data_IF_990139134716
#
_entry.id   IF_990139134716
#
_cell.length_a   1.000
_cell.length_b   1.000
_cell.length_c   1.000
_cell.angle_alpha   90.00
_cell.angle_beta   90.00
_cell.angle_gamma   90.00
#
_symmetry.space_group_name_H-M   'P 1'
#
loop_
_entity.id
_entity.type
_entity.pdbx_description
1 polymer ?
#
# COMPACT_ATOMS: atom_id res chain seq x y z
N UNK A 1 -24.91 4.49 16.11
CA UNK A 1 -26.01 4.58 14.85
C UNK A 1 -25.67 3.09 13.69
N UNK A 2 -26.84 2.54 13.63
CA UNK A 2 -27.26 1.27 12.63
C UNK A 2 -26.13 1.37 11.18
N UNK A 3 -25.70 0.52 11.02
CA UNK A 3 -24.72 0.56 9.74
C UNK A 3 -25.32 0.16 8.64
N UNK A 4 -25.69 1.56 7.86
CA UNK A 4 -26.46 1.31 6.64
C UNK A 4 -25.46 1.39 5.38
N UNK A 5 -26.23 0.22 4.64
CA UNK A 5 -25.55 -0.26 3.50
C UNK A 5 -24.32 0.34 2.65
N UNK A 6 -24.99 1.89 2.17
CA UNK A 6 -23.75 3.20 1.54
C UNK A 6 -22.91 3.64 2.75
N UNK A 7 -23.02 2.80 3.56
CA UNK A 7 -21.47 4.01 4.32
C UNK A 7 -20.63 2.44 4.88
N UNK A 8 -21.07 0.83 4.40
CA UNK A 8 -20.01 -0.34 4.59
C UNK A 8 -18.74 -0.59 4.36
N UNK A 9 -18.41 0.55 2.81
CA UNK A 9 -16.82 1.14 2.47
C UNK A 9 -16.52 1.98 2.50
N UNK A 10 -17.24 3.21 3.24
CA UNK A 10 -16.82 4.46 3.36
C UNK A 10 -15.33 4.56 3.51
N UNK A 11 -14.67 5.22 3.33
CA UNK A 11 -12.88 5.53 3.05
C UNK A 11 -13.40 7.13 3.65
N UNK A 12 -14.02 8.10 3.61
CA UNK A 12 -14.02 8.97 3.85
C UNK A 12 -13.28 9.77 4.96
N UNK A 13 -12.01 10.46 5.52
CA UNK A 13 -11.30 10.60 6.45
C UNK A 13 -10.75 9.41 7.11
N UNK A 14 -10.55 8.63 6.23
CA UNK A 14 -9.69 6.96 6.23
C UNK A 14 -8.17 7.90 6.01
N UNK A 15 -7.19 6.98 6.43
CA UNK A 15 -5.62 7.58 6.12
C UNK A 15 -5.09 5.93 5.66
N UNK A 16 -4.96 6.61 4.05
CA UNK A 16 -3.89 5.32 3.85
C UNK A 16 -2.67 5.55 3.01
N UNK A 17 -2.22 4.96 3.11
CA UNK A 17 -0.48 4.68 1.91
C UNK A 17 -0.77 3.83 0.84
N UNK A 18 -0.05 4.06 -0.24
CA UNK A 18 -0.35 3.67 -1.26
C UNK A 18 1.45 3.48 -2.08
N UNK A 19 1.92 2.54 -1.85
CA UNK A 19 3.37 2.60 -2.43
C UNK A 19 3.40 2.09 -3.59
N UNK A 20 3.89 2.86 -4.37
CA UNK A 20 3.88 3.21 -6.24
C UNK A 20 3.01 4.06 -6.95
N UNK A 21 2.29 5.03 -5.59
CA UNK A 21 1.54 5.98 -5.84
C UNK A 21 1.32 6.52 -6.79
N UNK A 22 2.69 7.09 -7.57
CA UNK A 22 3.01 7.78 -8.66
C UNK A 22 2.30 7.54 -9.81
N UNK A 23 2.17 6.27 -10.13
CA UNK A 23 1.75 5.93 -11.58
C UNK A 23 1.45 5.02 -11.57
N UNK A 24 0.83 4.30 -12.66
CA UNK A 24 0.03 3.05 -12.77
C UNK A 24 -1.20 2.57 -11.58
N UNK A 25 -1.45 1.23 -11.38
CA UNK A 25 -2.45 1.29 -10.83
C UNK A 25 -2.52 1.44 -9.09
N UNK A 26 -1.32 1.74 -8.72
CA UNK A 26 -1.13 2.54 -7.43
C UNK A 26 -1.44 4.31 -7.82
N UNK A 27 -1.42 4.59 -8.34
CA UNK A 27 -2.43 5.97 -9.10
C UNK A 27 -3.30 6.19 -9.08
N UNK A 28 -3.93 4.99 -9.97
CA UNK A 28 -5.59 4.90 -9.88
C UNK A 28 -6.56 4.90 -8.90
N UNK A 29 -5.30 3.78 -7.75
CA UNK A 29 -5.77 3.29 -6.07
C UNK A 29 -5.75 4.85 -5.41
N UNK A 30 -5.08 5.68 -5.32
CA UNK A 30 -4.93 6.61 -5.20
C UNK A 30 -5.86 8.10 -5.41
N UNK A 31 -6.42 7.72 -6.75
CA UNK A 31 -7.59 8.60 -7.47
C UNK A 31 -8.71 8.58 -6.63
N UNK A 32 -8.81 7.01 -6.33
CA UNK A 32 -10.18 6.85 -5.97
C UNK A 32 -10.26 6.57 -4.36
N UNK A 33 -9.21 6.77 -3.65
CA UNK A 33 -9.29 7.06 -2.54
C UNK A 33 -9.60 8.64 -1.88
N UNK A 34 -8.81 9.41 -2.75
CA UNK A 34 -8.98 10.67 -2.76
C UNK A 34 -10.37 11.35 -3.13
N UNK A 35 -10.68 10.76 -4.17
CA UNK A 35 -12.04 11.24 -4.60
C UNK A 35 -13.13 11.17 -3.55
N UNK A 36 -12.83 9.96 -2.66
CA UNK A 36 -13.89 9.72 -1.89
C UNK A 36 -13.71 10.10 -0.47
N UNK A 37 -12.56 10.64 -0.29
CA UNK A 37 -12.49 11.74 0.88
C UNK A 37 -11.70 10.82 1.92
N UNK A 38 -10.48 10.36 1.09
CA UNK A 38 -9.73 9.64 2.23
C UNK A 38 -8.33 10.61 2.47
N UNK A 39 -7.55 10.55 3.18
CA UNK A 39 -6.52 11.34 3.36
C UNK A 39 -4.97 10.59 2.84
N UNK A 40 -4.69 10.66 1.28
CA UNK A 40 -3.78 9.71 0.92
C UNK A 40 -2.18 10.11 0.97
N UNK A 41 -1.57 9.28 1.48
CA UNK A 41 0.28 9.14 0.93
C UNK A 41 0.71 8.38 0.60
N UNK A 42 1.24 8.69 -0.52
CA UNK A 42 1.58 8.31 -1.91
C UNK A 42 3.17 7.79 -1.56
N UNK A 43 3.94 6.92 -1.68
CA UNK A 43 5.10 6.54 -2.08
C UNK A 43 5.59 6.10 -3.26
N UNK A 44 6.98 6.66 -3.97
CA UNK A 44 7.18 6.14 -5.22
C UNK A 44 8.82 6.71 -5.16
N UNK A 45 10.13 6.13 -6.22
CA UNK A 45 10.96 5.92 -6.38
C UNK A 45 10.90 7.91 -6.16
N UNK A 46 12.47 7.91 -5.52
CA UNK A 46 12.79 9.67 -6.24
C UNK A 46 13.07 10.40 -7.63
N UNK A 47 13.04 8.84 -8.44
CA UNK A 47 13.15 9.77 -9.76
C UNK A 47 11.68 9.96 -10.35
N UNK A 48 10.50 9.46 -9.80
CA UNK A 48 9.59 9.14 -10.18
C UNK A 48 9.07 10.58 -10.23
N UNK A 49 7.74 10.80 -10.81
CA UNK A 49 6.74 12.19 -10.79
C UNK A 49 5.81 12.52 -9.50
N UNK A 50 6.55 12.24 -8.61
CA UNK A 50 5.67 12.25 -7.02
C UNK A 50 5.03 13.92 -6.83
N UNK A 51 5.41 14.49 -7.65
CA UNK A 51 4.95 16.15 -6.69
C UNK A 51 3.77 16.61 -8.01
N UNK A 52 3.64 16.11 -9.27
CA UNK A 52 3.29 16.13 -10.34
C UNK A 52 1.49 15.22 -10.02
N UNK A 53 1.51 13.86 -9.86
CA UNK A 53 1.05 13.16 -8.92
C UNK A 53 0.05 14.03 -8.07
N UNK A 54 1.17 14.44 -6.73
CA UNK A 54 0.19 14.82 -5.52
C UNK A 54 -0.54 16.06 -5.93
N UNK A 55 0.00 16.60 -7.34
CA UNK A 55 -0.79 17.67 -7.11
C UNK A 55 -2.74 17.67 -7.92
N UNK A 56 -2.27 16.67 -8.53
CA UNK A 56 -3.65 15.75 -9.38
C UNK A 56 -4.34 15.14 -8.51
N UNK A 57 -3.68 14.26 -7.68
CA UNK A 57 -4.59 13.95 -6.56
C UNK A 57 -5.22 15.19 -5.38
N UNK A 58 -4.55 16.07 -5.18
CA UNK A 58 -4.91 16.87 -4.30
C UNK A 58 -6.20 17.61 -5.16
N UNK A 59 -5.96 18.08 -6.53
CA UNK A 59 -7.09 18.40 -7.73
C UNK A 59 -8.70 17.50 -7.68
N UNK A 60 -8.69 16.10 -7.71
CA UNK A 60 -9.65 15.29 -7.78
C UNK A 60 -10.19 15.12 -6.05
N UNK A 61 -9.37 15.02 -5.36
CA UNK A 61 -10.00 15.09 -3.74
C UNK A 61 -10.46 16.38 -3.45
N UNK A 62 -10.28 17.53 -3.79
CA UNK A 62 -10.90 18.87 -3.13
C UNK A 62 -12.29 19.10 -3.22
N UNK A 63 -13.34 18.74 -4.00
CA UNK A 63 -14.66 18.39 -3.86
C UNK A 63 -15.12 17.36 -2.48
N UNK A 64 -14.30 16.41 -2.50
CA UNK A 64 -14.75 15.15 -1.18
C UNK A 64 -13.84 15.76 -0.21
N UNK A 65 -13.21 16.56 0.03
CA UNK A 65 -12.15 16.80 1.25
C UNK A 65 -11.22 15.83 1.36
N UNK A 66 -10.52 15.35 0.21
CA UNK A 66 -9.87 14.27 0.17
C UNK A 66 -8.49 14.54 -0.08
N UNK A 67 -7.14 14.55 0.77
CA UNK A 67 -5.66 15.31 0.55
C UNK A 67 -4.85 13.96 0.09
N UNK A 68 -3.88 14.29 -0.66
CA UNK A 68 -2.54 13.78 -0.97
C UNK A 68 -1.73 14.46 -0.52
N UNK A 69 -0.50 13.98 0.01
CA UNK A 69 1.01 14.20 0.54
C UNK A 69 1.57 13.22 0.12
N UNK A 70 3.17 13.75 -0.69
CA UNK A 70 3.93 12.24 -1.26
C UNK A 70 4.93 12.53 -0.45
N UNK A 71 5.98 11.20 -0.05
CA UNK A 71 7.65 10.94 0.38
C UNK A 71 7.90 10.22 -0.36
N UNK A 72 8.72 10.58 -1.44
CA UNK A 72 10.42 9.38 -1.89
C UNK A 72 10.85 9.01 -1.11
N UNK A 73 10.61 6.98 -1.63
CA UNK A 73 11.65 5.78 -1.31
C UNK A 73 11.51 5.52 -2.00
N UNK A 74 12.97 4.62 -1.91
CA UNK A 74 13.29 3.45 -2.23
C UNK A 74 13.17 2.43 -1.27
N UNK A 75 12.02 1.56 -1.81
CA UNK A 75 11.47 0.66 -0.69
C UNK A 75 12.46 -0.65 -0.61
N UNK A 76 13.39 -0.87 -1.62
CA UNK A 76 14.30 -1.88 -1.82
C UNK A 76 15.36 -1.48 -0.36
N UNK A 77 14.94 -0.69 0.05
CA UNK A 77 16.28 0.24 1.45
C UNK A 77 15.20 0.07 2.23
N UNK A 78 15.62 -1.07 3.32
CA UNK A 78 15.18 -1.08 5.09
C UNK A 78 15.38 0.59 5.70
N UNK A 79 16.19 0.65 5.32
CA UNK A 79 17.09 2.47 6.13
C UNK A 79 15.92 3.43 5.35
N UNK A 80 15.59 3.58 4.03
CA UNK A 80 14.72 4.37 3.57
C UNK A 80 13.15 3.76 4.02
N UNK A 81 12.45 3.03 4.27
CA UNK A 81 11.37 2.36 4.75
C UNK A 81 11.44 2.90 6.81
N UNK A 82 12.49 2.98 7.09
CA UNK A 82 12.26 3.34 8.64
C UNK A 82 12.14 4.82 8.29
N UNK A 83 13.15 5.68 7.64
CA UNK A 83 12.70 7.04 7.57
C UNK A 83 11.03 7.66 6.78
N UNK A 84 10.93 6.47 6.05
CA UNK A 84 9.07 6.70 5.57
C UNK A 84 8.32 6.67 6.81
N UNK A 85 8.22 5.81 7.42
CA UNK A 85 7.65 5.21 8.79
C UNK A 85 8.01 6.49 10.12
N UNK A 86 9.30 7.30 9.92
CA UNK A 86 9.52 8.27 11.06
C UNK A 86 8.65 9.32 10.32
N UNK A 87 8.82 9.58 8.91
CA UNK A 87 8.12 10.82 8.47
C UNK A 87 6.73 10.98 8.59
N UNK A 88 5.92 9.29 8.56
CA UNK A 88 4.68 9.50 9.04
C UNK A 88 4.33 9.67 10.32
N UNK A 89 5.22 8.77 11.55
CA UNK A 89 5.07 8.89 12.78
C UNK A 89 5.40 10.77 13.69
N UNK A 90 6.87 11.09 13.46
CA UNK A 90 7.04 12.39 13.77
C UNK A 90 6.85 13.70 13.05
N UNK A 91 6.82 13.44 11.65
CA UNK A 91 6.59 14.84 10.78
C UNK A 91 5.19 14.68 10.92
N UNK A 92 4.54 13.74 9.82
CA UNK A 92 3.31 14.08 9.76
C UNK A 92 2.09 13.87 11.28
N UNK A 93 2.85 13.56 11.89
CA UNK A 93 1.95 12.73 13.51
C UNK A 93 0.69 12.07 13.31
N UNK A 94 0.88 11.23 11.92
CA UNK A 94 -0.46 10.54 12.08
C UNK A 94 -0.72 9.25 13.18
N UNK A 95 -1.99 10.18 13.54
CA UNK A 95 -2.67 8.96 15.25
C UNK A 95 -2.68 7.56 14.63
N UNK A 96 -2.52 6.82 13.05
CA UNK A 96 -2.73 6.00 12.82
C UNK A 96 -2.40 5.80 11.58
N UNK A 97 -2.85 3.94 10.79
CA UNK A 97 -2.64 4.52 9.16
C UNK A 97 -4.15 3.21 9.05
N UNK A 98 -4.99 3.57 8.26
CA UNK A 98 -6.31 2.46 8.35
C UNK A 98 -5.95 1.62 7.18
N UNK A 99 -5.15 2.06 6.29
CA UNK A 99 -5.17 1.43 4.73
C UNK A 99 -3.93 1.51 4.64
N UNK A 100 -2.87 0.18 4.46
CA UNK A 100 -1.63 -0.01 3.99
C UNK A 100 -2.15 -0.75 2.43
N UNK A 101 -1.41 -0.01 1.33
CA UNK A 101 -1.80 -0.79 -0.02
C UNK A 101 -0.21 -1.03 -0.38
N UNK A 102 0.14 -1.96 -0.42
CA UNK A 102 1.38 -2.73 -0.77
C UNK A 102 1.58 -2.79 -2.43
N UNK A 103 1.23 -1.87 -3.24
CA UNK A 103 1.31 -1.89 -4.77
C UNK A 103 2.70 -1.92 -5.43
N UNK A 104 3.74 -0.94 -5.05
CA UNK A 104 5.18 -0.76 -5.69
C UNK A 104 5.50 -2.29 -5.95
N UNK A 105 6.04 -2.34 -7.02
CA UNK A 105 6.43 -3.20 -7.28
C UNK A 105 6.93 -3.04 -8.88
N UNK A 106 8.47 -4.34 -9.09
CA UNK A 106 9.55 -4.19 -10.76
C UNK A 106 9.20 -5.15 -11.11
N UNK A 107 9.35 -4.89 -12.29
CA UNK A 107 9.73 -6.26 -13.13
C UNK A 107 11.05 -6.10 -13.92
N UNK A 108 11.88 -7.06 -14.12
CA UNK A 108 13.50 -7.09 -14.95
C UNK A 108 12.74 -7.86 -16.11
N UNK A 109 12.86 -7.55 -17.11
CA UNK A 109 12.46 -8.14 -18.42
C UNK A 109 13.93 -8.97 -19.14
N UNK A 110 13.94 -10.14 -19.61
CA UNK A 110 15.64 -10.86 -20.09
C UNK A 110 16.12 -9.68 -20.94
N UNK A 111 17.28 -9.69 -20.60
CA UNK A 111 18.12 -8.83 -21.93
C UNK A 111 17.91 -9.18 -23.60
N UNK A 112 17.62 -10.80 -23.76
CA UNK A 112 17.15 -11.31 -24.48
C UNK A 112 15.83 -11.57 -24.78
N UNK A 113 15.24 -10.70 -24.81
CA UNK A 113 13.55 -11.23 -25.26
C UNK A 113 13.21 -11.83 -26.41
N UNK A 114 11.84 -12.97 -25.98
CA UNK A 114 11.65 -13.34 -27.13
C UNK A 114 9.74 -13.35 -27.06
N UNK A 115 9.00 -14.00 -28.25
CA UNK A 115 7.92 -13.75 -27.84
C UNK A 115 7.33 -15.34 -27.25
N UNK A 116 7.12 -14.68 -26.05
CA UNK A 116 6.56 -15.95 -24.91
C UNK A 116 5.85 -16.98 -24.93
N UNK A 117 4.40 -16.22 -26.46
CA UNK A 117 3.48 -17.29 -26.29
C UNK A 117 3.42 -18.04 -27.56
N UNK A 118 4.92 -17.22 -28.64
CA UNK A 118 5.30 -18.11 -30.20
C UNK A 118 6.51 -18.83 -30.53
N UNK A 119 7.47 -18.03 -29.27
CA UNK A 119 8.80 -18.73 -29.18
C UNK A 119 8.84 -19.97 -29.43
N UNK A 120 9.97 -20.79 -30.32
CA UNK A 120 10.21 -22.76 -30.01
C UNK A 120 10.92 -22.10 -28.77
N UNK A 121 10.86 -23.60 -28.24
CA UNK A 121 11.43 -23.89 -26.56
C UNK A 121 13.17 -23.54 -26.58
N UNK A 122 13.86 -23.90 -27.63
CA UNK A 122 15.29 -23.76 -27.45
C UNK A 122 15.36 -21.81 -27.20
N UNK A 123 14.42 -21.09 -28.00
CA UNK A 123 14.40 -19.57 -28.32
C UNK A 123 14.00 -19.67 -26.80
N UNK A 124 12.96 -19.63 -26.60
CA UNK A 124 12.37 -19.52 -24.58
C UNK A 124 13.33 -19.78 -23.68
N UNK A 125 14.11 -21.31 -23.99
CA UNK A 125 15.36 -21.17 -23.10
C UNK A 125 16.10 -19.85 -22.87
N UNK A 126 16.57 -20.06 -23.88
CA UNK A 126 17.77 -18.73 -24.22
C UNK A 126 17.30 -16.79 -23.62
N UNK A 127 16.33 -16.95 -23.85
CA UNK A 127 15.71 -15.60 -23.25
C UNK A 127 15.42 -15.81 -21.79
N UNK A 128 15.23 -17.36 -21.30
CA UNK A 128 14.70 -17.35 -19.63
C UNK A 128 16.38 -17.27 -19.64
N UNK A 129 17.57 -18.11 -19.60
CA UNK A 129 18.09 -18.07 -19.45
C UNK A 129 19.37 -16.60 -19.32
N UNK A 130 18.87 -15.76 -19.82
CA UNK A 130 19.27 -14.60 -20.34
C UNK A 130 19.48 -13.05 -18.82
N UNK A 131 18.68 -13.63 -18.09
CA UNK A 131 18.43 -13.11 -16.90
C UNK A 131 19.77 -13.12 -15.97
N UNK A 132 19.64 -12.39 -15.11
CA UNK A 132 21.23 -12.05 -14.09
C UNK A 132 20.34 -12.35 -12.79
N UNK A 133 21.05 -13.74 -11.78
CA UNK A 133 20.39 -13.78 -10.67
C UNK A 133 20.01 -12.78 -9.61
N UNK A 134 20.83 -11.43 -10.36
CA UNK A 134 20.66 -10.11 -9.49
C UNK A 134 19.17 -9.88 -10.02
N UNK A 135 18.66 -9.69 -11.01
CA UNK A 135 17.71 -9.35 -11.68
C UNK A 135 16.47 -10.25 -10.68
N UNK A 136 16.57 -11.58 -10.56
CA UNK A 136 15.87 -12.06 -9.48
C UNK A 136 15.34 -11.43 -8.17
N UNK A 137 17.00 -11.34 -7.66
CA UNK A 137 17.08 -10.62 -6.22
C UNK A 137 16.48 -9.59 -6.11
N UNK A 138 16.36 -8.00 -6.82
CA UNK A 138 16.01 -7.08 -7.28
C UNK A 138 14.71 -7.15 -7.30
N UNK A 139 13.98 -8.38 -8.05
CA UNK A 139 11.91 -7.96 -7.84
C UNK A 139 11.82 -8.84 -6.70
N UNK A 140 12.35 -9.59 -5.83
CA UNK A 140 11.74 -9.83 -4.90
C UNK A 140 12.08 -9.10 -3.62
N UNK A 141 13.24 -8.03 -3.63
CA UNK A 141 13.52 -6.99 -2.74
C UNK A 141 12.36 -6.38 -2.51
N UNK A 142 11.96 -5.83 -3.69
CA UNK A 142 10.89 -4.78 -4.22
C UNK A 142 8.99 -5.67 -3.59
N UNK A 143 9.17 -6.39 -4.32
CA UNK A 143 7.71 -6.96 -4.47
C UNK A 143 7.42 -7.79 -3.41
N UNK A 144 8.40 -8.55 -2.84
CA UNK A 144 8.31 -9.18 -1.72
C UNK A 144 8.85 -8.64 -0.26
N UNK A 145 10.47 -8.59 -0.10
CA UNK A 145 10.79 -7.94 1.09
C UNK A 145 10.27 -6.68 1.73
N UNK A 146 10.39 -6.04 0.36
CA UNK A 146 10.02 -4.81 1.26
C UNK A 146 8.63 -4.50 1.65
N UNK A 147 7.39 -4.72 1.19
CA UNK A 147 6.08 -5.22 2.06
C UNK A 147 6.27 -5.68 3.17
N UNK A 148 6.75 -6.54 3.68
CA UNK A 148 7.03 -6.78 4.91
C UNK A 148 7.52 -6.30 6.09
N UNK A 149 9.24 -5.34 5.65
CA UNK A 149 9.73 -4.38 6.22
C UNK A 149 8.58 -3.24 6.28
N UNK A 150 7.86 -2.95 5.51
CA UNK A 150 6.94 -1.94 5.07
C UNK A 150 6.09 -2.19 6.25
N UNK A 151 5.62 -3.25 6.52
CA UNK A 151 3.80 -3.64 7.29
C UNK A 151 4.32 -3.89 9.02
N UNK A 152 5.70 -4.03 9.08
CA UNK A 152 6.54 -4.68 10.30
C UNK A 152 7.28 -2.72 10.57
N UNK A 153 7.60 -1.69 10.08
CA UNK A 153 7.68 -0.52 10.35
C UNK A 153 6.88 0.90 10.88
N UNK A 154 5.39 0.06 10.38
CA UNK A 154 4.16 0.36 10.29
C UNK A 154 3.01 0.16 10.99
N UNK A 155 3.68 -1.15 11.99
CA UNK A 155 2.99 -1.86 12.97
C UNK A 155 1.94 -1.46 13.95
N UNK A 156 2.42 -0.24 14.46
CA UNK A 156 1.81 0.72 15.87
C UNK A 156 0.74 1.59 14.99
N UNK A 157 0.80 2.07 13.44
CA UNK A 157 -0.32 2.81 12.91
C UNK A 157 -1.23 1.97 12.16
N UNK A 158 -1.23 0.62 12.27
CA UNK A 158 -1.93 -0.19 11.52
C UNK A 158 -2.85 -0.59 13.04
N UNK A 159 -1.84 -1.13 13.79
CA UNK A 159 -2.78 -1.32 15.14
C UNK A 159 -3.49 -0.37 16.06
N UNK A 160 -2.97 1.07 16.15
CA UNK A 160 -3.90 2.03 16.05
C UNK A 160 -5.49 2.16 15.01
N UNK A 161 -5.19 2.00 14.17
CA UNK A 161 -6.24 2.17 13.35
C UNK A 161 -7.60 0.53 13.59
N UNK A 162 -6.94 -0.15 13.98
CA UNK A 162 -7.47 -1.34 14.23
C UNK A 162 -8.12 -1.35 15.93
N UNK A 163 -7.84 -0.08 16.68
CA UNK A 163 -8.72 -0.27 17.61
C UNK A 163 -9.83 1.49 17.81
N UNK A 164 -9.83 1.97 16.37
CA UNK A 164 -10.84 2.83 16.20
C UNK A 164 -12.41 2.01 15.68
N UNK A 165 -12.18 0.55 14.46
CA UNK A 165 -12.83 -0.14 14.79
C UNK A 165 -14.09 -1.11 15.89
N UNK A 166 -12.98 -0.80 16.59
CA UNK A 166 -13.61 -1.94 18.11
C UNK A 166 -14.97 -0.45 18.48
N UNK A 167 -14.31 0.55 18.60
CA UNK A 167 -14.84 1.20 19.48
C UNK A 167 -16.28 1.66 18.46
N UNK A 168 -16.23 1.92 17.32
CA UNK A 168 -17.68 1.83 16.32
C UNK A 168 -18.36 0.27 16.29
N UNK A 169 -18.14 -0.42 16.99
CA UNK A 169 -18.71 -1.98 16.77
C UNK A 169 -19.33 -2.16 18.04
N UNK A 170 -18.80 -1.02 19.14
CA UNK A 170 -19.59 -1.32 20.68
C UNK A 170 -21.11 -1.18 20.27
N UNK A 171 -22.04 -2.88 19.91
CA UNK A 171 -23.36 -3.22 20.56
C UNK A 171 -23.24 -3.06 21.91
N UNK A 172 -24.28 -2.45 22.61
CA UNK A 172 -24.09 -2.62 24.34
C UNK A 172 -24.53 -3.90 24.49
N UNK A 173 -23.24 -4.66 24.51
CA UNK A 173 -23.87 -5.94 25.34
C UNK A 173 -23.52 -5.70 26.99
N UNK A 174 -24.62 -5.70 27.92
CA UNK A 174 -24.61 -6.10 29.08
C UNK A 174 -22.75 -6.41 29.75
N UNK A 175 -22.74 -6.24 31.14
CA UNK A 175 -21.31 -6.54 31.66
C UNK A 175 -21.12 -7.78 32.49
N UNK A 176 -20.65 -8.97 31.51
CA UNK A 176 -20.07 -9.57 31.63
C UNK A 176 -18.69 -9.82 32.59
N UNK A 177 -18.22 -10.04 33.61
CA UNK A 177 -17.17 -9.99 34.46
C UNK A 177 -16.10 -10.90 33.70
N UNK A 178 -14.94 -10.15 34.21
CA UNK A 178 -13.89 -10.92 34.14
C UNK A 178 -12.50 -11.26 33.21
N UNK A 179 -11.42 -10.45 33.40
CA UNK A 179 -10.10 -11.25 32.72
C UNK A 179 -9.25 -11.46 32.17
N UNK A 180 -8.29 -10.54 31.97
CA UNK A 180 -7.01 -10.87 31.21
C UNK A 180 -6.61 -9.80 29.70
N UNK A 181 -5.79 -8.92 29.88
CA UNK A 181 -5.38 -8.56 28.82
C UNK A 181 -4.29 -8.85 27.78
N UNK A 182 -4.87 -9.36 26.76
CA UNK A 182 -3.70 -10.01 25.58
C UNK A 182 -4.71 -9.23 24.79
N UNK A 183 -3.73 -8.31 23.52
CA UNK A 183 -3.96 -8.08 21.96
C UNK A 183 -4.15 -9.43 21.60
N UNK A 184 -5.38 -9.46 20.91
CA UNK A 184 -6.03 -10.42 19.62
C UNK A 184 -5.34 -10.26 18.61
N UNK A 185 -4.30 -10.62 18.10
CA UNK A 185 -3.46 -10.84 17.05
C UNK A 185 -4.51 -10.71 16.12
N UNK A 186 -5.68 -11.31 15.92
CA UNK A 186 -6.57 -12.25 15.23
C UNK A 186 -7.33 -11.09 14.24
N UNK A 187 -7.04 -9.73 15.21
CA UNK A 187 -7.90 -8.80 14.25
C UNK A 187 -6.73 -8.19 13.56
N UNK A 188 -5.98 -7.99 13.35
CA UNK A 188 -4.77 -7.13 12.91
C UNK A 188 -4.52 -7.34 11.58
N UNK A 189 -5.01 -8.49 11.07
CA UNK A 189 -4.63 -9.39 9.60
C UNK A 189 -6.35 -9.14 8.38
N UNK A 190 -7.28 -8.31 9.01
CA UNK A 190 -8.30 -8.51 8.04
C UNK A 190 -7.75 -7.18 7.23
N UNK A 191 -7.17 -6.18 7.53
CA UNK A 191 -7.10 -4.73 6.65
C UNK A 191 -6.02 -5.07 5.45
N UNK A 192 -5.28 -5.97 5.27
CA UNK A 192 -4.47 -5.82 4.59
C UNK A 192 -5.26 -6.63 3.28
N UNK A 193 -5.84 -5.43 2.28
CA UNK A 193 -6.59 -6.07 0.98
C UNK A 193 -4.86 -6.24 -0.07
N UNK A 194 -4.30 -8.05 -0.05
CA UNK A 194 -3.21 -7.96 -1.53
C UNK A 194 -3.88 -7.98 -2.37
N UNK A 195 -3.76 -6.36 -2.87
CA UNK A 195 -4.02 -6.65 -4.38
C UNK A 195 -2.74 -6.84 -5.31
N UNK A 196 -2.23 -8.31 -5.90
CA UNK A 196 -1.72 -8.52 -6.87
C UNK A 196 -2.48 -8.55 -7.86
N UNK A 197 -2.36 -7.34 -9.02
CA UNK A 197 -2.83 -7.36 -10.16
C UNK A 197 -1.60 -7.75 -11.10
N UNK A 198 -1.57 -8.83 -11.72
CA UNK A 198 -0.90 -9.04 -12.95
C UNK A 198 -0.94 -7.86 -13.80
N UNK A 199 -0.50 -6.82 -14.06
CA UNK A 199 -0.04 -6.15 -15.09
C UNK A 199 -0.44 -6.62 -16.79
N UNK A 200 -1.33 -7.41 -17.13
CA UNK A 200 -1.43 -7.63 -18.55
C UNK A 200 -1.64 -6.47 -19.28
N UNK A 201 -0.80 -6.48 -20.36
CA UNK A 201 -0.62 -6.00 -22.01
C UNK A 201 -1.54 -4.93 -22.40
N UNK A 202 -0.30 -3.60 -22.35
CA UNK A 202 -0.99 -2.65 -23.82
C UNK A 202 0.23 -3.18 -24.58
#
# INVERSE_FOLDING_TARGET
MATVIGNLFDVKGRIALVTGGSSGIGLMIAKALVTNGARVIITALPTDPIDAAVRDLNALGRPSGGTAEGFPTDLSSKPAIAALAAHLTDTLRLPRLDVLVSNAGIRRDPPAPCAVTAAALPELQASMWSHRAADWADTFAVNTTAHYFLSVALVHLLAAAAERDVEAVQVSAAPEGGGEGGIKLGHMLMGAVYVWMEAEFL
#
